data_IF_007600180772
#
_entry.id   IF_007600180772
#
_cell.length_a   1.000
_cell.length_b   1.000
_cell.length_c   1.000
_cell.angle_alpha   90.00
_cell.angle_beta   90.00
_cell.angle_gamma   90.00
#
_symmetry.space_group_name_H-M   'P 1'
#
loop_
_entity.id
_entity.type
_entity.pdbx_description
1 polymer ?
#
# COMPACT_ATOMS: atom_id res chain seq x y z
N UNK A 1 -26.18 6.84 -6.08
CA UNK A 1 -26.24 6.01 -6.07
C UNK A 1 -27.09 5.59 -4.36
N UNK A 2 -27.94 5.01 -3.80
CA UNK A 2 -28.54 4.73 -2.37
C UNK A 2 -27.39 3.54 -1.36
N UNK A 3 -27.03 3.79 -0.25
CA UNK A 3 -26.30 3.18 0.48
C UNK A 3 -27.88 2.70 1.21
N UNK A 4 -27.49 1.37 2.07
CA UNK A 4 -28.99 0.30 2.89
C UNK A 4 -28.25 0.70 3.73
N UNK A 5 -29.22 0.51 4.99
CA UNK A 5 -29.49 0.56 6.11
C UNK A 5 -28.57 -0.76 6.89
N UNK A 6 -27.21 -0.54 7.93
CA UNK A 6 -26.25 -2.20 7.49
C UNK A 6 -25.66 -2.14 6.59
N UNK A 7 -25.21 -1.33 5.49
CA UNK A 7 -24.12 -1.41 4.44
C UNK A 7 -22.69 -0.43 5.30
N UNK A 8 -21.91 -1.51 5.24
CA UNK A 8 -20.31 -0.63 5.57
C UNK A 8 -19.91 0.20 5.01
N UNK A 9 -19.35 1.47 4.91
CA UNK A 9 -18.71 2.44 4.36
C UNK A 9 -17.76 3.43 4.82
N UNK A 10 -16.78 3.73 3.74
CA UNK A 10 -15.43 4.54 4.13
C UNK A 10 -15.79 5.98 4.17
N UNK A 11 -15.80 6.56 4.90
CA UNK A 11 -15.75 8.14 4.81
C UNK A 11 -14.15 8.86 5.01
N UNK A 12 -13.80 9.13 3.92
CA UNK A 12 -12.24 10.10 4.50
C UNK A 12 -11.67 10.29 5.31
N UNK A 13 -12.36 11.47 6.11
CA UNK A 13 -11.71 11.89 7.32
C UNK A 13 -12.38 10.90 8.63
N UNK A 14 -12.75 10.13 8.29
CA UNK A 14 -12.98 9.31 9.51
C UNK A 14 -13.14 7.99 9.64
N UNK A 15 -12.60 7.53 8.26
CA UNK A 15 -12.29 5.72 8.27
C UNK A 15 -13.63 5.19 7.93
N UNK A 16 -13.52 3.75 8.32
CA UNK A 16 -14.75 2.84 7.92
C UNK A 16 -15.94 2.98 9.38
N UNK A 17 -17.29 3.12 8.98
CA UNK A 17 -18.15 2.68 9.58
C UNK A 17 -19.53 2.15 8.60
N UNK A 18 -20.20 2.01 9.80
CA UNK A 18 -21.74 0.98 9.23
C UNK A 18 -23.12 2.03 9.07
N UNK A 19 -23.88 2.55 7.95
CA UNK A 19 -25.00 2.96 8.32
C UNK A 19 -25.93 2.56 8.82
N UNK A 20 -26.35 3.32 10.08
CA UNK A 20 -26.98 2.40 11.40
C UNK A 20 -28.65 2.82 10.85
N UNK A 21 -28.84 3.92 10.45
CA UNK A 21 -30.21 4.34 9.98
C UNK A 21 -30.27 5.93 8.88
N UNK A 22 -31.47 6.35 8.42
CA UNK A 22 -32.00 6.84 7.87
C UNK A 22 -32.38 8.23 8.90
N UNK A 23 -32.19 9.22 8.80
CA UNK A 23 -33.72 10.28 9.29
C UNK A 23 -33.73 11.45 8.46
N UNK A 24 -35.08 11.60 8.21
CA UNK A 24 -35.21 13.10 7.49
C UNK A 24 -36.07 14.25 8.63
N UNK A 25 -35.13 15.56 8.66
CA UNK A 25 -35.24 16.34 9.42
C UNK A 25 -35.69 17.65 8.69
N UNK A 26 -37.08 18.34 9.14
CA UNK A 26 -37.40 19.69 8.67
C UNK A 26 -36.41 20.54 8.64
N UNK A 27 -36.61 21.22 7.56
CA UNK A 27 -35.96 22.48 7.36
C UNK A 27 -36.49 23.47 6.87
N UNK A 28 -36.21 24.85 6.65
CA UNK A 28 -36.98 26.06 6.60
C UNK A 28 -37.22 25.96 4.94
N UNK A 29 -36.41 25.42 4.62
CA UNK A 29 -36.65 25.04 2.69
C UNK A 29 -36.94 24.05 2.08
N UNK A 30 -37.34 22.75 3.32
CA UNK A 30 -38.31 21.61 3.19
C UNK A 30 -37.49 20.47 4.20
N UNK A 31 -38.02 19.39 3.63
CA UNK A 31 -37.27 18.23 4.03
C UNK A 31 -35.99 17.90 3.68
N UNK A 32 -34.92 16.96 4.54
CA UNK A 32 -33.80 17.09 3.97
C UNK A 32 -33.21 15.51 4.45
N UNK A 33 -32.98 14.42 4.15
CA UNK A 33 -32.34 13.47 4.07
C UNK A 33 -31.23 13.25 5.01
N UNK A 34 -31.11 12.68 5.93
CA UNK A 34 -29.49 12.35 6.46
C UNK A 34 -29.45 10.86 6.27
N UNK A 35 -27.92 10.43 6.04
CA UNK A 35 -27.62 8.77 6.61
C UNK A 35 -26.60 9.05 7.89
N UNK A 36 -26.84 8.14 8.89
CA UNK A 36 -26.29 8.45 10.27
C UNK A 36 -25.63 7.48 9.92
N UNK A 37 -24.27 7.39 9.99
CA UNK A 37 -22.99 6.60 9.67
C UNK A 37 -22.44 6.42 11.49
N UNK A 38 -21.91 5.08 11.72
CA UNK A 38 -21.49 4.77 12.67
C UNK A 38 -20.19 4.25 12.54
N UNK A 39 -19.32 4.94 13.27
CA UNK A 39 -17.80 4.74 13.14
C UNK A 39 -17.04 3.62 13.84
N UNK A 40 -16.82 2.90 13.79
CA UNK A 40 -16.51 1.52 14.68
C UNK A 40 -15.15 1.98 15.71
N UNK A 41 -14.10 2.84 14.99
CA UNK A 41 -12.49 3.03 15.89
C UNK A 41 -13.04 3.86 17.11
N UNK A 42 -13.94 4.69 16.97
CA UNK A 42 -14.32 6.50 17.53
C UNK A 42 -15.64 6.64 18.15
N UNK A 43 -16.26 5.41 18.39
CA UNK A 43 -17.47 5.66 18.63
C UNK A 43 -18.50 7.31 17.94
N UNK A 44 -17.97 7.39 16.95
CA UNK A 44 -18.80 8.52 16.71
C UNK A 44 -19.53 8.70 15.17
N UNK A 45 -20.89 9.28 16.19
CA UNK A 45 -21.95 8.89 14.91
C UNK A 45 -21.68 10.46 13.85
N UNK A 46 -21.79 10.50 12.48
CA UNK A 46 -22.23 11.37 11.81
C UNK A 46 -23.26 11.31 11.19
N UNK A 47 -23.67 12.47 10.61
CA UNK A 47 -24.96 12.69 10.42
C UNK A 47 -24.67 13.20 8.50
N UNK A 48 -24.44 12.71 7.30
CA UNK A 48 -24.13 13.17 6.03
C UNK A 48 -25.91 13.36 5.46
N UNK A 49 -25.64 14.50 4.77
CA UNK A 49 -26.78 14.76 3.92
C UNK A 49 -26.45 13.77 2.88
N UNK A 50 -27.72 13.44 2.27
CA UNK A 50 -28.06 12.62 1.27
C UNK A 50 -27.27 12.77 -0.05
N UNK A 51 -27.62 14.08 -0.29
CA UNK A 51 -27.45 14.37 -1.85
C UNK A 51 -25.89 15.00 -1.87
N UNK A 52 -25.47 14.89 -0.82
CA UNK A 52 -23.93 14.90 -0.55
C UNK A 52 -23.21 14.33 -0.05
N UNK A 53 -23.82 13.20 0.15
CA UNK A 53 -23.06 11.89 0.33
C UNK A 53 -22.15 11.46 -0.44
N UNK A 54 -21.85 11.32 -1.72
CA UNK A 54 -21.04 11.21 -2.75
C UNK A 54 -20.05 12.32 -3.41
N UNK A 55 -20.52 13.32 -3.22
CA UNK A 55 -19.42 14.75 -3.13
C UNK A 55 -18.69 14.92 -1.61
N UNK A 56 -19.10 14.28 -1.25
CA UNK A 56 -17.93 14.36 0.58
C UNK A 56 -16.98 12.89 0.11
N UNK A 57 -17.36 12.71 -0.59
CA UNK A 57 -16.35 11.34 -0.75
C UNK A 57 -16.80 10.01 0.02
N UNK A 58 -17.94 9.91 0.13
CA UNK A 58 -18.09 8.24 1.01
C UNK A 58 -18.72 7.27 0.11
N UNK A 59 -18.02 6.30 0.34
CA UNK A 59 -18.17 5.67 -0.24
C UNK A 59 -18.00 4.09 -0.23
N UNK A 60 -18.98 2.69 -0.36
CA UNK A 60 -19.16 0.83 -0.23
C UNK A 60 -17.83 0.67 0.20
N UNK A 61 -17.42 -0.30 1.50
CA UNK A 61 -16.65 -0.78 1.41
C UNK A 61 -15.95 -1.89 0.43
N UNK A 62 -14.58 -2.65 0.17
CA UNK A 62 -14.39 -3.08 -1.04
C UNK A 62 -15.87 -4.15 -0.79
N UNK A 63 -15.99 -4.86 -1.74
CA UNK A 63 -16.58 -6.37 -2.04
C UNK A 63 -15.57 -7.71 -1.62
N UNK A 64 -15.92 -8.15 -1.25
CA UNK A 64 -15.39 -9.71 -0.75
C UNK A 64 -14.34 -9.99 -2.12
N UNK A 65 -14.88 -9.58 -3.62
CA UNK A 65 -14.02 -10.27 -4.46
C UNK A 65 -12.87 -9.67 -4.92
N UNK A 66 -12.85 -7.93 -4.34
CA UNK A 66 -11.42 -7.50 -4.26
C UNK A 66 -10.52 -7.54 -3.39
N UNK A 67 -10.58 -7.92 -2.40
CA UNK A 67 -9.62 -8.68 -1.21
C UNK A 67 -8.61 -9.29 -1.74
N UNK A 68 -8.81 -10.13 -3.04
CA UNK A 68 -7.79 -10.87 -3.13
C UNK A 68 -7.27 -10.18 -4.29
N UNK A 69 -7.29 -8.87 -5.10
CA UNK A 69 -6.61 -7.76 -5.91
C UNK A 69 -5.78 -7.22 -4.64
N UNK A 70 -6.06 -6.97 -3.40
CA UNK A 70 -5.19 -5.88 -2.72
C UNK A 70 -4.34 -7.24 -2.11
N UNK A 71 -4.54 -8.24 -1.77
CA UNK A 71 -3.39 -9.00 -1.51
C UNK A 71 -2.13 -9.24 -1.98
N UNK A 72 -3.13 -9.43 -3.50
CA UNK A 72 -1.78 -9.90 -4.81
C UNK A 72 -1.35 -8.45 -5.19
N UNK A 73 -1.65 -7.15 -4.68
CA UNK A 73 -0.88 -6.12 -4.87
C UNK A 73 -0.04 -5.92 -3.62
N UNK A 74 -0.29 -6.11 -2.24
CA UNK A 74 0.90 -6.39 -1.41
C UNK A 74 2.26 -7.33 -1.47
N UNK A 75 1.52 -8.53 -2.18
CA UNK A 75 2.89 -9.50 -2.60
C UNK A 75 3.69 -9.09 -3.63
N UNK A 76 2.64 -8.53 -4.63
CA UNK A 76 3.95 -8.17 -6.04
C UNK A 76 4.55 -7.58 -5.68
N UNK A 77 5.64 -7.60 -7.02
CA UNK A 77 7.27 -7.10 -7.26
C UNK A 77 6.54 -5.51 -6.30
N UNK A 78 7.45 -5.01 -5.58
CA UNK A 78 7.42 -3.71 -4.80
C UNK A 78 8.03 -3.03 -5.75
N UNK A 79 7.67 -1.38 -6.15
CA UNK A 79 8.19 -0.42 -7.42
C UNK A 79 9.32 0.09 -6.09
N UNK A 80 9.99 0.61 -7.30
CA UNK A 80 11.14 1.70 -6.40
C UNK A 80 10.51 3.32 -6.39
N UNK A 81 10.29 3.75 -4.77
CA UNK A 81 10.22 5.06 -4.94
C UNK A 81 11.14 6.17 -5.67
N UNK A 82 10.33 7.06 -5.89
CA UNK A 82 11.69 8.34 -6.26
C UNK A 82 12.47 8.90 -5.46
N UNK A 83 13.91 9.02 -5.53
CA UNK A 83 15.07 9.12 -4.54
C UNK A 83 14.50 11.01 -4.18
N UNK A 84 14.20 11.56 -5.56
CA UNK A 84 13.36 13.13 -4.70
C UNK A 84 12.56 12.80 -3.91
N UNK A 85 12.57 13.57 -2.98
CA UNK A 85 11.85 13.73 -1.45
C UNK A 85 10.43 13.87 -1.89
N UNK A 86 10.21 15.24 -2.97
CA UNK A 86 8.85 16.18 -2.94
C UNK A 86 7.85 15.13 -4.02
N UNK A 87 8.49 14.65 -5.27
CA UNK A 87 7.89 13.79 -6.01
C UNK A 87 7.67 12.50 -5.22
N UNK A 88 8.04 11.91 -4.52
CA UNK A 88 7.92 10.32 -3.48
C UNK A 88 6.51 10.97 -3.15
N UNK A 89 6.91 12.07 -2.23
CA UNK A 89 5.90 12.54 -1.39
C UNK A 89 4.38 12.42 -1.77
N UNK A 90 4.57 13.30 -2.98
CA UNK A 90 3.25 13.44 -3.79
C UNK A 90 2.69 12.48 -4.29
N UNK A 91 3.43 11.63 -5.13
CA UNK A 91 2.67 10.38 -4.96
C UNK A 91 2.04 9.52 -4.31
N UNK A 92 2.95 9.57 -2.77
CA UNK A 92 2.71 8.54 -1.78
C UNK A 92 1.22 9.11 -1.82
N UNK A 93 0.70 10.79 -1.23
CA UNK A 93 -0.15 11.08 -0.69
C UNK A 93 -1.23 10.99 -1.99
N UNK A 94 -1.21 10.89 -3.15
CA UNK A 94 -2.02 10.74 -4.12
C UNK A 94 -2.35 9.38 -3.80
N UNK A 95 -1.43 8.05 -3.78
CA UNK A 95 -2.13 6.83 -3.42
C UNK A 95 -3.24 6.49 -2.52
N UNK A 96 -2.60 7.15 -1.14
CA UNK A 96 -3.56 6.89 0.07
C UNK A 96 -4.49 7.86 -0.21
N UNK A 97 -4.75 8.92 -0.32
CA UNK A 97 -6.15 9.86 -1.22
C UNK A 97 -6.79 9.52 -1.87
N UNK A 98 -6.67 8.66 -3.05
CA UNK A 98 -7.35 8.05 -4.37
C UNK A 98 -8.64 7.57 -4.04
N UNK A 99 -9.03 6.81 -2.70
CA UNK A 99 -9.77 6.35 -2.23
C UNK A 99 -10.43 4.92 -3.03
N UNK A 100 -9.15 4.44 -3.94
CA UNK A 100 -9.24 2.83 -3.87
C UNK A 100 -7.77 1.89 -3.15
N UNK A 101 -8.21 1.04 -2.46
CA UNK A 101 -7.98 0.10 -1.73
C UNK A 101 -6.11 -0.44 -2.23
N UNK A 102 -6.72 -0.81 -3.81
CA UNK A 102 -5.15 -1.08 -4.25
C UNK A 102 -3.96 0.06 -4.46
N UNK A 103 -4.05 1.10 -4.41
CA UNK A 103 -3.44 2.06 -4.37
C UNK A 103 -2.66 2.18 -3.00
N UNK A 104 -4.09 2.03 -1.82
CA UNK A 104 -3.30 2.60 -1.06
C UNK A 104 -1.85 0.95 -0.37
N UNK A 105 -2.30 0.16 -1.15
CA UNK A 105 -1.56 -1.45 -0.80
C UNK A 105 -0.56 -1.12 -1.31
N UNK A 106 -0.66 -0.65 -2.85
CA UNK A 106 1.10 -0.09 -3.25
C UNK A 106 1.72 0.98 -2.69
N UNK A 107 1.01 2.07 -1.79
CA UNK A 107 1.68 2.53 -1.56
C UNK A 107 2.49 2.27 0.34
N UNK A 108 1.20 1.27 1.01
CA UNK A 108 2.05 0.17 2.00
C UNK A 108 2.93 -0.56 1.35
N UNK A 109 3.19 -1.68 -0.04
CA UNK A 109 4.01 -1.98 -0.25
C UNK A 109 5.27 -1.36 -0.47
N UNK A 110 5.32 -0.17 -1.17
CA UNK A 110 6.81 0.71 -1.86
C UNK A 110 7.46 1.47 -0.97
N UNK A 111 6.39 1.65 0.26
CA UNK A 111 7.26 2.39 1.17
C UNK A 111 7.76 1.38 2.04
N UNK A 112 7.18 0.39 2.47
CA UNK A 112 7.72 -0.83 3.18
C UNK A 112 8.93 -1.65 2.88
N UNK A 113 9.17 -1.46 1.46
CA UNK A 113 10.19 -1.86 0.31
C UNK A 113 10.80 -1.02 0.71
N UNK A 114 11.19 0.32 0.13
CA UNK A 114 12.12 1.82 0.81
C UNK A 114 12.34 1.22 2.22
N UNK A 115 11.69 1.52 2.81
CA UNK A 115 11.84 0.92 4.53
C UNK A 115 13.01 0.00 4.66
N UNK A 116 13.06 -1.10 4.02
CA UNK A 116 14.02 -2.40 4.06
C UNK A 116 15.58 -2.13 3.06
N UNK A 117 15.15 -1.34 2.00
CA UNK A 117 16.10 -1.17 1.33
C UNK A 117 16.90 0.73 1.89
N UNK A 118 16.36 1.34 2.00
CA UNK A 118 16.65 3.06 2.11
C UNK A 118 16.03 3.55 3.66
N UNK A 119 16.85 4.93 3.70
CA UNK A 119 16.16 5.65 4.87
C UNK A 119 14.71 6.18 4.37
N UNK A 120 14.20 5.51 4.87
CA UNK A 120 12.57 6.80 5.01
C UNK A 120 12.68 8.41 6.02
N UNK A 121 12.33 9.18 5.29
CA UNK A 121 11.72 10.82 5.89
C UNK A 121 11.14 10.67 6.95
N UNK A 122 10.95 11.11 8.18
CA UNK A 122 9.52 11.10 8.84
C UNK A 122 8.56 10.96 8.59
N UNK A 123 8.32 12.22 7.48
CA UNK A 123 6.69 12.22 6.75
C UNK A 123 6.58 11.03 5.55
N UNK A 124 7.79 9.97 5.00
CA UNK A 124 7.26 9.21 4.86
C UNK A 124 6.80 7.84 5.75
N UNK A 125 7.29 7.75 7.24
CA UNK A 125 7.27 7.24 8.19
C UNK A 125 5.76 7.36 8.36
N UNK A 126 5.32 8.64 8.64
CA UNK A 126 3.98 8.45 9.21
C UNK A 126 3.08 8.47 7.93
N UNK A 127 2.98 8.37 6.85
CA UNK A 127 2.50 8.34 5.33
C UNK A 127 2.33 6.69 5.45
N UNK A 128 3.53 5.84 5.54
CA UNK A 128 3.34 4.71 6.01
C UNK A 128 2.59 3.90 7.01
N UNK A 129 2.46 5.00 8.39
CA UNK A 129 1.23 4.43 9.49
C UNK A 129 0.20 4.70 8.95
N UNK A 130 -0.38 6.18 8.67
CA UNK A 130 -2.12 6.15 7.94
C UNK A 130 -2.40 5.18 6.78
N UNK A 131 -1.33 4.68 5.71
CA UNK A 131 -1.45 4.18 4.67
C UNK A 131 -1.92 2.41 5.06
N UNK A 132 -1.23 2.21 6.35
CA UNK A 132 -1.39 0.64 6.60
C UNK A 132 -2.87 0.76 7.74
N UNK A 133 -3.01 1.97 8.45
CA UNK A 133 -3.95 2.15 9.24
C UNK A 133 -5.62 2.14 8.58
N UNK A 134 -5.80 2.74 7.31
CA UNK A 134 -6.76 2.58 6.82
C UNK A 134 -6.79 1.63 5.59
N UNK A 135 -5.82 0.80 5.32
CA UNK A 135 -6.02 -0.45 4.48
C UNK A 135 -6.25 -1.29 5.60
N UNK A 136 -5.95 -1.44 6.90
CA UNK A 136 -6.35 -2.51 7.81
C UNK A 136 -7.75 -2.33 8.20
N UNK A 137 -8.06 -1.10 8.87
CA UNK A 137 -9.31 -0.81 9.10
C UNK A 137 -10.13 -1.01 7.77
N UNK A 138 -10.41 -1.17 6.80
CA UNK A 138 -11.42 -1.40 5.26
C UNK A 138 -11.29 -2.89 5.21
N UNK A 139 -10.06 -3.50 5.30
CA UNK A 139 -9.62 -4.90 5.05
C UNK A 139 -10.36 -5.82 6.38
N UNK A 140 -10.33 -5.42 7.53
CA UNK A 140 -10.69 -5.82 8.43
C UNK A 140 -12.61 -5.55 8.79
N UNK A 141 -12.90 -4.65 8.26
CA UNK A 141 -14.39 -4.68 7.77
C UNK A 141 -15.18 -5.36 6.88
N UNK A 142 -14.43 -5.24 5.50
CA UNK A 142 -14.32 -6.47 4.34
C UNK A 142 -14.37 -7.80 4.47
N UNK A 143 -13.38 -8.28 5.60
CA UNK A 143 -13.02 -9.96 6.25
C UNK A 143 -13.79 -10.34 7.14
N UNK A 144 -14.67 -9.08 7.90
CA UNK A 144 -15.70 -9.44 9.27
C UNK A 144 -14.38 -10.04 10.46
N UNK A 145 -13.20 -9.78 10.35
CA UNK A 145 -12.11 -10.25 11.06
C UNK A 145 -11.44 -8.43 12.06
N UNK A 146 -10.86 -9.31 13.16
CA UNK A 146 -10.18 -8.26 13.70
C UNK A 146 -9.06 -7.56 13.08
N UNK A 147 -8.88 -6.40 14.16
CA UNK A 147 -7.63 -5.51 13.51
C UNK A 147 -6.69 -6.23 13.92
N UNK A 148 -6.41 -7.22 14.81
CA UNK A 148 -4.97 -7.64 15.13
C UNK A 148 -4.93 -8.62 13.97
N UNK A 149 -5.63 -9.93 13.41
CA UNK A 149 -5.72 -10.91 13.11
C UNK A 149 -5.39 -10.23 11.19
N UNK A 150 -6.21 -8.92 10.96
CA UNK A 150 -6.09 -8.12 9.66
C UNK A 150 -4.37 -7.91 9.85
N UNK A 151 -4.01 -7.16 10.83
CA UNK A 151 -2.77 -6.44 10.77
C UNK A 151 -1.83 -7.71 10.58
N UNK A 152 -1.21 -8.98 10.93
CA UNK A 152 -1.01 -10.06 10.80
C UNK A 152 -0.82 -10.28 9.64
N UNK A 153 -1.87 -10.38 8.82
CA UNK A 153 -2.56 -10.73 7.30
C UNK A 153 -1.20 -10.15 6.07
N UNK A 154 -1.84 -8.53 6.63
CA UNK A 154 -1.34 -7.58 5.75
C UNK A 154 0.33 -7.52 6.13
N UNK A 155 1.23 -8.10 7.19
CA UNK A 155 2.62 -7.73 7.82
C UNK A 155 2.92 -9.12 6.73
N UNK A 156 2.44 -10.17 6.92
CA UNK A 156 2.77 -11.62 6.11
C UNK A 156 2.89 -11.03 4.65
N UNK A 157 1.96 -10.51 3.94
CA UNK A 157 1.62 -10.30 2.43
C UNK A 157 2.93 -9.15 2.15
N UNK A 158 3.33 -8.40 2.89
CA UNK A 158 4.05 -7.42 2.91
C UNK A 158 5.80 -8.01 2.53
N UNK A 159 5.87 -8.62 4.08
CA UNK A 159 7.38 -9.81 3.97
C UNK A 159 6.97 -10.55 3.07
N UNK A 160 6.01 -11.20 2.49
CA UNK A 160 6.53 -12.16 1.21
C UNK A 160 6.79 -11.44 -0.32
N UNK A 161 6.27 -10.34 -0.33
CA UNK A 161 6.72 -9.47 -1.42
C UNK A 161 7.96 -8.97 -1.26
N UNK A 162 8.34 -7.94 -0.19
CA UNK A 162 9.94 -8.17 0.46
C UNK A 162 10.84 -9.28 -0.35
N UNK A 163 10.49 -10.64 0.41
CA UNK A 163 11.37 -11.32 0.46
C UNK A 163 11.79 -11.92 -1.34
N UNK A 164 10.29 -12.22 -2.31
CA UNK A 164 10.70 -12.54 -2.88
C UNK A 164 11.47 -11.81 -4.00
N UNK A 165 11.29 -10.30 -3.65
CA UNK A 165 11.96 -9.17 -4.23
C UNK A 165 13.85 -9.28 -4.72
N UNK A 166 13.94 -9.57 -2.86
CA UNK A 166 15.68 -10.04 -2.42
C UNK A 166 16.29 -11.09 -3.10
N UNK A 167 15.34 -12.21 -3.25
CA UNK A 167 15.12 -13.45 -4.19
C UNK A 167 15.64 -13.45 -5.20
N UNK A 168 14.95 -12.39 -5.86
CA UNK A 168 15.04 -12.40 -7.43
C UNK A 168 16.49 -11.45 -7.55
N UNK A 169 16.92 -10.38 -6.99
CA UNK A 169 17.88 -9.65 -6.86
C UNK A 169 19.03 -10.36 -6.59
N UNK A 170 19.43 -11.21 -5.55
CA UNK A 170 20.29 -12.09 -5.26
C UNK A 170 20.48 -13.11 -6.57
N UNK A 171 19.42 -13.87 -7.07
CA UNK A 171 19.45 -14.49 -8.43
C UNK A 171 19.65 -13.84 -9.62
N UNK A 172 19.80 -12.80 -9.88
CA UNK A 172 20.18 -11.83 -10.89
C UNK A 172 21.82 -11.73 -10.68
N UNK A 173 22.11 -11.04 -9.73
CA UNK A 173 23.37 -10.91 -9.54
C UNK A 173 24.38 -12.65 -9.52
N UNK A 174 23.97 -13.37 -9.25
CA UNK A 174 24.35 -14.60 -9.29
C UNK A 174 24.74 -15.27 -10.74
N UNK A 175 24.10 -14.91 -11.88
CA UNK A 175 23.86 -15.36 -12.92
C UNK A 175 24.73 -14.34 -14.12
N UNK A 176 24.43 -13.01 -13.42
CA UNK A 176 26.00 -11.87 -13.93
C UNK A 176 27.45 -12.22 -13.24
N UNK A 177 27.43 -13.01 -12.45
CA UNK A 177 29.02 -14.03 -11.79
C UNK A 177 28.84 -15.15 -12.39
N UNK A 178 28.26 -15.48 -13.32
CA UNK A 178 28.90 -16.63 -14.03
C UNK A 178 29.76 -16.70 -14.90
N UNK A 179 30.98 -17.33 -15.32
CA UNK A 179 32.49 -16.54 -15.73
C UNK A 179 31.63 -16.89 -17.21
N UNK A 180 31.98 -15.37 -17.68
CA UNK A 180 31.83 -15.28 -19.10
C UNK A 180 33.13 -16.75 -19.95
N UNK A 181 32.66 -17.74 -20.57
CA UNK A 181 34.09 -18.66 -20.70
C UNK A 181 35.02 -18.08 -21.26
N UNK A 182 35.96 -19.33 -20.85
CA UNK A 182 37.23 -19.59 -21.16
C UNK A 182 37.93 -19.71 -22.24
N UNK A 183 36.76 -19.32 -23.47
CA UNK A 183 38.04 -19.12 -24.35
C UNK A 183 37.95 -17.66 -25.20
N UNK A 184 39.26 -17.51 -24.15
CA UNK A 184 40.03 -16.35 -24.40
C UNK A 184 40.94 -16.56 -25.50
N UNK A 185 40.94 -15.80 -27.15
CA UNK A 185 41.57 -16.24 -28.10
C UNK A 185 43.35 -15.60 -27.96
N UNK A 186 43.69 -14.94 -26.56
CA UNK A 186 45.22 -14.64 -26.95
C UNK A 186 45.95 -15.09 -25.91
N UNK A 187 47.46 -15.95 -26.81
CA UNK A 187 48.25 -16.13 -25.78
C UNK A 187 48.75 -15.57 -25.02
N UNK A 188 48.49 -15.68 -23.36
CA UNK A 188 49.30 -14.58 -22.54
C UNK A 188 51.01 -15.04 -23.55
N UNK A 189 51.62 -14.08 -23.32
CA UNK A 189 53.11 -14.10 -23.64
C UNK A 189 53.44 -14.04 -21.76
N UNK A 190 54.32 -14.66 -21.87
CA UNK A 190 54.40 -14.64 -20.40
C UNK A 190 56.20 -13.50 -20.63
N UNK A 191 56.21 -12.47 -19.93
CA UNK A 191 57.37 -11.99 -20.13
C UNK A 191 58.28 -12.84 -19.82
N UNK A 192 59.71 -12.92 -20.99
CA UNK A 192 61.14 -14.11 -20.62
C UNK A 192 61.75 -13.64 -19.28
N UNK A 193 61.91 -14.26 -18.21
CA UNK A 193 62.61 -14.37 -17.00
C UNK A 193 64.13 -13.86 -17.56
N UNK A 194 64.35 -12.54 -17.61
CA UNK A 194 65.78 -12.54 -17.80
C UNK A 194 66.51 -12.61 -16.25
N UNK A 195 66.88 -14.31 -16.67
CA UNK A 195 68.09 -14.63 -15.85
C UNK A 195 69.40 -13.88 -15.65
N UNK A 196 69.77 -13.22 -14.36
CA UNK A 196 71.06 -13.25 -13.93
C UNK A 196 72.09 -14.16 -14.43
N UNK A 197 73.41 -13.58 -15.09
CA UNK A 197 74.76 -13.78 -14.80
C UNK A 197 75.39 -12.69 -15.68
N UNK A 198 76.41 -12.18 -14.90
CA UNK A 198 77.62 -12.31 -14.67
C UNK A 198 78.58 -11.89 -15.87
N UNK A 199 79.59 -10.63 -15.77
CA UNK A 199 80.99 -10.09 -15.71
C UNK A 199 80.86 -8.77 -15.66
#
# INVERSE_FOLDING_TARGET
MGFDIGQNVIHPSHGAGTIIAFQEKELVKGFQRYYVIEFMHNRLTVHVPAPRIEQIGVRPVMPAAGINGVFMTLESHPLDLPDEFRLRRNSIEKQIHSGYPNQVAAAVRDLAWRDSSKYLTEADKEALIEARELLITELALALKQSWELTELSVDDAVARGIRDRQDAEARALEEEMEPVSTDWPFPVAMPAEMSEAAD
#
